data_IF_793580097806
#
_entry.id   IF_793580097806
#
_cell.length_a   1.000
_cell.length_b   1.000
_cell.length_c   1.000
_cell.angle_alpha   90.00
_cell.angle_beta   90.00
_cell.angle_gamma   90.00
#
_symmetry.space_group_name_H-M   'P 1'
#
loop_
_entity.id
_entity.type
_entity.pdbx_description
1 polymer ?
#
# COMPACT_ATOMS: atom_id res chain seq x y z
N UNK A 1 -18.03 -3.61 21.00
CA UNK A 1 -16.98 -4.48 20.26
C UNK A 1 -15.84 -4.94 21.22
N UNK A 2 -15.79 -5.89 20.62
CA UNK A 2 -14.31 -6.55 21.90
C UNK A 2 -13.44 -6.18 20.92
N UNK A 3 -12.10 -5.66 21.46
CA UNK A 3 -10.78 -6.09 20.45
C UNK A 3 -10.76 -8.02 20.24
N UNK A 4 -11.21 -8.31 20.63
CA UNK A 4 -10.95 -10.25 20.06
C UNK A 4 -12.00 -10.20 18.33
N UNK A 5 -12.98 -9.19 18.24
CA UNK A 5 -13.60 -9.37 16.89
C UNK A 5 -12.44 -9.14 16.63
N UNK A 6 -11.29 -8.20 16.25
CA UNK A 6 -10.56 -7.67 15.05
C UNK A 6 -8.70 -8.39 15.37
N UNK A 7 -8.87 -9.59 15.62
CA UNK A 7 -8.07 -11.05 15.85
C UNK A 7 -8.63 -12.12 15.53
N UNK A 8 -8.87 -12.05 14.10
CA UNK A 8 -9.39 -13.32 13.24
C UNK A 8 -8.48 -14.57 13.26
N UNK A 9 -7.09 -14.67 13.29
CA UNK A 9 -6.29 -15.23 13.40
C UNK A 9 -6.06 -16.29 14.64
N UNK A 10 -6.81 -15.40 15.66
CA UNK A 10 -6.26 -15.44 17.12
C UNK A 10 -4.86 -15.56 17.63
N UNK A 11 -4.10 -14.93 17.13
CA UNK A 11 -2.61 -14.75 17.43
C UNK A 11 -2.15 -13.64 18.36
N UNK A 12 -3.30 -13.28 18.54
CA UNK A 12 -3.13 -12.19 20.23
C UNK A 12 -2.68 -10.72 20.05
N UNK A 13 -3.01 -10.37 18.52
CA UNK A 13 -2.99 -9.01 18.22
C UNK A 13 -3.84 -8.84 17.38
N UNK A 14 -4.05 -7.05 17.15
CA UNK A 14 -4.95 -6.95 16.28
C UNK A 14 -4.87 -6.96 14.69
N UNK A 15 -5.65 -7.59 14.03
CA UNK A 15 -5.27 -8.08 11.87
C UNK A 15 -4.71 -6.47 11.62
N UNK A 16 -4.93 -5.65 11.72
CA UNK A 16 -4.51 -4.39 11.62
C UNK A 16 -5.09 -2.88 11.89
N UNK A 17 -4.38 -1.97 12.22
CA UNK A 17 -4.62 -0.54 13.07
C UNK A 17 -4.02 0.28 11.87
N UNK A 18 -5.59 1.10 11.96
CA UNK A 18 -5.08 2.49 10.82
C UNK A 18 -5.07 3.99 12.06
N UNK A 19 -4.13 4.72 11.72
CA UNK A 19 -4.40 6.34 13.16
C UNK A 19 -4.73 7.02 11.86
N UNK A 20 -5.57 7.76 12.07
CA UNK A 20 -5.86 9.04 10.95
C UNK A 20 -5.91 9.80 11.96
N UNK A 21 -4.73 10.90 11.97
CA UNK A 21 -4.86 12.17 12.61
C UNK A 21 -5.43 13.40 12.30
N UNK A 22 -5.75 14.10 13.09
CA UNK A 22 -6.31 15.72 12.84
C UNK A 22 -5.39 16.57 12.34
N UNK A 23 -4.51 16.56 11.40
CA UNK A 23 -3.58 17.88 11.49
C UNK A 23 -2.95 17.36 10.41
N UNK A 24 -2.18 18.44 9.41
CA UNK A 24 -2.02 18.63 8.19
C UNK A 24 -0.50 17.54 7.85
N UNK A 25 -0.58 17.16 6.92
CA UNK A 25 0.39 16.28 6.65
C UNK A 25 1.47 16.57 6.28
N UNK A 26 3.42 16.38 6.50
CA UNK A 26 4.13 17.27 6.77
C UNK A 26 4.62 17.91 5.42
N UNK A 27 4.29 17.43 4.16
CA UNK A 27 4.47 18.24 3.08
C UNK A 27 3.85 19.24 2.66
N UNK A 28 2.08 19.28 3.56
CA UNK A 28 1.64 20.19 3.09
C UNK A 28 1.73 21.59 3.44
N UNK A 29 2.79 21.81 4.33
CA UNK A 29 2.95 22.77 5.15
C UNK A 29 4.55 23.11 4.87
N UNK A 30 4.24 24.51 3.90
CA UNK A 30 5.63 24.90 3.42
C UNK A 30 6.51 25.38 4.01
N UNK A 31 6.73 24.65 4.96
CA UNK A 31 8.12 24.76 6.02
C UNK A 31 8.49 23.63 6.58
N UNK A 32 8.65 22.79 6.14
CA UNK A 32 8.70 21.30 6.26
C UNK A 32 8.76 21.64 7.96
N UNK A 33 7.83 21.41 8.46
CA UNK A 33 7.43 21.26 9.69
C UNK A 33 7.69 19.56 10.26
N UNK A 34 8.74 19.54 10.99
CA UNK A 34 9.50 18.19 11.56
C UNK A 34 8.90 17.92 12.65
N UNK A 35 7.51 19.02 13.30
CA UNK A 35 6.91 18.65 13.91
C UNK A 35 5.32 17.44 13.29
N UNK A 36 4.91 17.57 11.89
CA UNK A 36 3.99 16.59 12.04
C UNK A 36 4.53 15.51 11.41
N UNK A 37 3.64 14.39 11.26
CA UNK A 37 4.32 13.09 10.81
C UNK A 37 4.12 12.71 9.47
N UNK A 38 4.90 12.34 8.79
CA UNK A 38 4.67 11.68 7.66
C UNK A 38 3.87 10.44 7.63
N UNK A 39 3.19 9.67 6.41
CA UNK A 39 2.58 8.52 6.41
C UNK A 39 3.47 7.62 6.39
N UNK A 40 3.44 6.18 7.25
CA UNK A 40 4.08 5.58 7.84
C UNK A 40 3.82 4.48 8.79
N UNK A 41 4.24 3.20 8.14
CA UNK A 41 3.40 1.62 8.44
C UNK A 41 5.02 1.44 9.85
N UNK A 42 4.56 0.53 10.94
CA UNK A 42 5.19 0.33 11.76
C UNK A 42 4.93 -0.63 11.88
N UNK A 43 5.88 -1.34 12.72
CA UNK A 43 5.43 -3.44 13.55
C UNK A 43 6.20 -2.93 14.44
N UNK A 44 6.01 -3.20 15.97
CA UNK A 44 6.06 -2.93 17.02
C UNK A 44 7.12 -4.33 17.67
N UNK A 45 6.81 -5.39 16.80
CA UNK A 45 7.42 -6.80 17.10
C UNK A 45 7.58 -7.06 18.41
N UNK A 46 6.81 -6.94 19.36
CA UNK A 46 6.93 -7.01 21.07
C UNK A 46 5.98 -8.23 20.98
N UNK A 47 6.82 -9.55 21.28
CA UNK A 47 6.32 -10.73 21.50
C UNK A 47 5.53 -11.18 22.87
N UNK A 48 6.13 -10.31 23.95
CA UNK A 48 5.59 -10.30 25.42
C UNK A 48 4.58 -9.59 25.32
N UNK A 49 3.95 -9.58 23.95
CA UNK A 49 2.42 -8.17 24.25
C UNK A 49 1.60 -9.19 23.69
N UNK A 50 1.70 -10.03 23.07
CA UNK A 50 0.66 -10.76 22.65
C UNK A 50 -0.10 -11.71 23.61
N UNK A 51 -1.09 -11.04 23.41
CA UNK A 51 -2.57 -11.51 23.87
C UNK A 51 -4.21 -11.77 23.33
N UNK A 52 -3.97 -13.16 23.73
CA UNK A 52 -5.90 -13.61 23.26
C UNK A 52 -7.07 -12.86 23.66
N UNK A 53 -6.83 -12.59 25.07
CA UNK A 53 -8.06 -12.37 25.75
C UNK A 53 -8.08 -10.78 25.67
N UNK A 54 -6.99 -10.02 25.42
CA UNK A 54 -6.86 -8.13 25.00
C UNK A 54 -5.96 -7.90 24.12
N UNK A 55 -6.01 -8.43 22.94
CA UNK A 55 -5.36 -8.14 21.85
C UNK A 55 -4.96 -6.56 21.25
N UNK A 56 -3.41 -6.54 21.40
CA UNK A 56 -3.14 -5.28 21.16
C UNK A 56 -2.29 -5.03 19.64
N UNK A 57 -2.19 -3.68 19.44
CA UNK A 57 -1.43 -3.55 17.65
C UNK A 57 -0.26 -4.10 17.74
N UNK A 58 0.10 -4.81 16.53
CA UNK A 58 1.31 -5.27 16.44
C UNK A 58 1.88 -4.54 15.09
N UNK A 59 1.12 -4.58 14.37
CA UNK A 59 0.90 -3.54 12.85
C UNK A 59 0.41 -2.37 13.09
N UNK A 60 1.01 -1.62 12.93
CA UNK A 60 -0.47 -0.04 12.72
C UNK A 60 0.23 0.70 11.27
N UNK A 61 -0.77 1.62 10.82
CA UNK A 61 -0.15 2.60 9.72
C UNK A 61 -0.36 4.38 10.49
N UNK A 62 -0.07 5.39 10.19
CA UNK A 62 -0.60 6.28 10.74
C UNK A 62 -0.69 6.82 9.27
N UNK A 63 -1.43 8.20 8.85
CA UNK A 63 -1.98 8.92 8.25
C UNK A 63 -2.44 10.26 8.60
N UNK A 64 -1.63 11.26 8.09
CA UNK A 64 -2.97 12.69 8.07
C UNK A 64 -4.23 12.54 7.51
N UNK A 65 -5.37 12.96 7.48
CA UNK A 65 -6.82 13.11 6.85
C UNK A 65 -6.46 13.76 5.91
N UNK A 66 -5.34 14.93 5.61
CA UNK A 66 -4.90 15.70 4.60
C UNK A 66 -4.62 14.51 3.01
N UNK A 67 -4.50 13.29 3.64
CA UNK A 67 -4.16 11.97 2.52
C UNK A 67 -5.46 11.96 1.49
N UNK A 68 -6.31 11.95 2.69
CA UNK A 68 -8.11 11.66 1.75
C UNK A 68 -8.33 12.50 1.14
N UNK A 69 -7.80 13.37 0.45
CA UNK A 69 -7.97 14.10 -0.71
C UNK A 69 -6.58 14.13 -1.86
N UNK A 70 -7.21 14.22 -2.64
CA UNK A 70 -6.10 14.36 -4.00
C UNK A 70 -5.39 14.70 -3.96
N UNK A 71 -3.89 14.56 -4.27
CA UNK A 71 -2.73 15.32 -4.35
C UNK A 71 -2.50 16.54 -5.85
N UNK A 72 -3.59 16.43 -6.31
CA UNK A 72 -2.70 17.40 -7.82
C UNK A 72 -2.35 18.40 -7.21
N UNK A 73 -1.95 19.40 -8.73
CA UNK A 73 -2.03 20.96 -8.10
C UNK A 73 -3.31 22.19 -7.22
N UNK A 74 -4.18 21.23 -8.08
CA UNK A 74 -5.82 21.73 -7.07
C UNK A 74 -6.44 21.09 -5.63
N UNK A 75 -5.50 20.02 -5.61
CA UNK A 75 -5.21 19.18 -3.97
C UNK A 75 -5.06 19.77 -2.74
N UNK A 76 -4.04 21.34 -3.10
CA UNK A 76 -3.59 22.11 -1.91
C UNK A 76 -5.07 22.53 -1.28
N UNK A 77 -6.09 23.02 -1.65
CA UNK A 77 -7.26 23.32 -1.69
C UNK A 77 -8.05 22.05 -0.75
N UNK A 78 -7.71 21.56 0.30
CA UNK A 78 -7.99 20.04 0.78
C UNK A 78 -9.09 20.62 1.83
N UNK A 79 -10.50 20.13 1.72
CA UNK A 79 -11.30 20.59 3.03
C UNK A 79 -10.85 20.41 4.30
N UNK A 80 -11.08 21.28 4.96
CA UNK A 80 -10.22 21.11 6.60
C UNK A 80 -8.78 21.53 6.55
N UNK A 81 -8.00 21.73 5.93
CA UNK A 81 -6.67 22.00 6.26
C UNK A 81 -6.41 23.55 6.07
N UNK A 82 -5.65 23.68 6.83
CA UNK A 82 -5.28 25.21 6.75
C UNK A 82 -4.77 25.90 5.67
N UNK A 83 -4.49 24.80 5.46
CA UNK A 83 -3.25 24.83 3.73
C UNK A 83 -4.32 25.11 2.36
N UNK A 84 -3.91 26.46 1.85
CA UNK A 84 -4.53 26.64 0.60
C UNK A 84 -5.91 27.12 0.53
N UNK A 85 -6.37 27.50 1.57
CA UNK A 85 -7.57 28.24 1.75
C UNK A 85 -8.85 28.42 0.53
N UNK A 86 -8.53 27.50 -0.21
CA UNK A 86 -9.28 27.74 -1.86
C UNK A 86 -10.67 26.79 -1.82
N UNK A 87 -10.82 27.33 -2.90
CA UNK A 87 -12.18 26.58 -3.48
C UNK A 87 -12.19 24.88 -2.96
N UNK A 88 -12.62 24.37 -2.88
CA UNK A 88 -13.08 22.75 -2.51
C UNK A 88 -13.52 22.13 -3.36
N UNK A 89 -14.13 22.73 -4.35
CA UNK A 89 -15.16 22.17 -5.58
C UNK A 89 -14.39 21.31 -6.32
N UNK A 90 -13.29 21.09 -6.11
CA UNK A 90 -12.42 20.19 -7.12
C UNK A 90 -11.69 19.31 -6.26
N UNK A 91 -11.60 19.37 -4.70
CA UNK A 91 -11.29 18.31 -4.16
C UNK A 91 -11.66 17.41 -4.52
N UNK A 92 -11.25 16.06 -4.91
CA UNK A 92 -11.27 14.67 -4.69
C UNK A 92 -10.92 13.90 -3.65
N UNK A 93 -12.28 12.80 -3.46
CA UNK A 93 -11.63 11.38 -2.28
C UNK A 93 -10.26 10.93 -3.29
N UNK A 94 -9.40 10.86 -1.86
CA UNK A 94 -7.81 9.48 -2.76
C UNK A 94 -7.61 9.35 -1.33
N UNK A 95 -7.53 8.03 -1.58
CA UNK A 95 -7.14 7.36 -0.58
C UNK A 95 -5.70 6.30 -1.30
N UNK A 96 -4.87 6.30 -1.94
CA UNK A 96 -3.66 6.28 -2.62
C UNK A 96 -2.97 6.04 -1.25
N UNK A 97 -2.05 6.99 -0.64
CA UNK A 97 -1.25 6.48 0.24
C UNK A 97 -1.87 5.41 1.79
N UNK A 98 -2.94 5.76 2.02
CA UNK A 98 -3.60 4.74 2.77
C UNK A 98 -3.51 3.09 2.26
N UNK A 99 -3.81 2.91 1.10
CA UNK A 99 -3.78 1.84 0.40
C UNK A 99 -2.24 1.34 0.38
N UNK A 100 -1.20 2.61 -0.01
CA UNK A 100 0.13 2.14 0.06
C UNK A 100 0.44 1.42 1.36
N UNK A 101 0.61 2.64 2.32
CA UNK A 101 0.55 2.10 3.88
C UNK A 101 -0.36 1.18 4.38
N UNK A 102 -1.19 0.60 3.53
CA UNK A 102 -1.90 -0.99 3.83
C UNK A 102 -0.74 -2.28 3.41
N UNK A 103 -0.53 -1.88 2.05
CA UNK A 103 0.18 -2.53 1.48
C UNK A 103 1.62 -3.02 2.03
N UNK A 104 1.85 -1.97 2.89
CA UNK A 104 3.38 -2.49 3.98
C UNK A 104 2.32 -2.99 4.90
N UNK A 105 1.67 -2.91 5.48
CA UNK A 105 1.07 -3.98 7.04
C UNK A 105 0.80 -5.78 6.45
N UNK A 106 0.81 -5.44 5.16
CA UNK A 106 0.24 -7.01 4.27
C UNK A 106 1.55 -7.57 3.97
N UNK A 107 2.77 -7.04 4.34
CA UNK A 107 4.13 -7.17 3.89
C UNK A 107 5.01 -6.83 2.51
N UNK A 108 4.09 -5.84 1.94
CA UNK A 108 4.92 -5.35 0.50
C UNK A 108 5.77 -4.15 1.17
N UNK A 109 7.04 -4.81 0.46
CA UNK A 109 8.21 -3.21 0.69
C UNK A 109 7.51 -1.68 -0.34
N UNK A 110 8.61 -0.86 0.32
CA UNK A 110 8.66 -0.21 -0.76
C UNK A 110 9.61 -0.24 -2.42
N UNK A 111 9.17 0.13 -3.78
CA UNK A 111 9.40 -0.07 -5.02
C UNK A 111 10.43 0.85 -5.36
N UNK A 112 10.47 2.01 -4.44
CA UNK A 112 11.44 2.98 -5.03
C UNK A 112 12.88 3.13 -4.64
N UNK A 113 13.60 3.33 -4.70
CA UNK A 113 15.07 3.79 -4.25
C UNK A 113 15.00 4.66 -3.50
N UNK A 114 15.36 4.16 -2.06
CA UNK A 114 15.19 5.47 -1.30
C UNK A 114 16.79 7.01 -1.30
N UNK A 115 17.68 5.89 -2.22
CA UNK A 115 18.63 6.78 -2.84
C UNK A 115 18.80 7.91 -3.81
N UNK A 116 17.48 7.73 -4.42
CA UNK A 116 16.81 8.30 -5.82
C UNK A 116 17.98 8.13 -7.07
N UNK A 117 18.65 7.07 -6.90
CA UNK A 117 19.58 6.84 -7.62
C UNK A 117 18.91 6.31 -9.16
N UNK A 118 17.84 5.95 -8.90
CA UNK A 118 17.26 4.42 -9.87
C UNK A 118 15.68 4.34 -9.70
N UNK A 119 14.97 4.11 -10.14
CA UNK A 119 13.76 3.88 -10.75
C UNK A 119 13.06 2.86 -10.81
N UNK A 120 13.29 1.60 -10.14
CA UNK A 120 13.26 0.29 -10.20
C UNK A 120 11.45 -0.06 -10.73
N UNK A 121 10.79 0.57 -10.53
CA UNK A 121 9.31 -0.05 -10.85
C UNK A 121 8.88 1.30 -11.22
N UNK A 122 9.63 2.09 -12.36
CA UNK A 122 9.33 2.85 -13.21
C UNK A 122 8.21 3.85 -12.78
N UNK A 123 7.80 4.32 -11.44
CA UNK A 123 7.01 4.99 -11.21
C UNK A 123 5.36 4.50 -11.94
N UNK A 124 5.27 3.13 -11.97
CA UNK A 124 3.75 2.32 -12.30
C UNK A 124 2.91 1.54 -11.15
N UNK A 125 3.58 1.86 -10.22
CA UNK A 125 3.07 0.97 -8.72
C UNK A 125 2.66 1.61 -7.36
N UNK A 126 1.71 1.30 -7.17
CA UNK A 126 1.17 1.56 -5.98
C UNK A 126 2.15 1.71 -4.88
N UNK A 127 3.38 1.30 -4.54
CA UNK A 127 4.32 0.57 -3.67
C UNK A 127 5.48 1.80 -4.48
N UNK A 128 5.03 2.67 -5.03
CA UNK A 128 6.49 3.36 -5.77
C UNK A 128 5.52 4.72 -5.64
N UNK A 129 5.17 4.99 -6.73
CA UNK A 129 4.27 6.76 -6.73
C UNK A 129 2.90 6.68 -6.77
N UNK A 130 2.56 5.39 -5.36
CA UNK A 130 1.09 5.79 -5.21
C UNK A 130 -0.01 5.96 -6.52
N UNK A 131 0.12 4.99 -7.75
CA UNK A 131 -0.32 5.28 -8.98
C UNK A 131 -1.09 3.73 -8.75
N UNK A 132 -2.48 4.27 -9.48
CA UNK A 132 -2.99 3.03 -9.76
C UNK A 132 -3.91 2.34 -8.69
N UNK A 133 -3.52 0.98 -8.50
CA UNK A 133 -3.87 -0.28 -7.69
C UNK A 133 -2.61 -1.10 -7.35
N UNK A 134 -2.82 -2.05 -6.67
CA UNK A 134 -1.58 -3.35 -6.58
C UNK A 134 -1.06 -3.84 -7.82
N UNK A 135 0.54 -3.51 -8.18
CA UNK A 135 0.47 -4.15 -9.67
C UNK A 135 0.18 -5.61 -9.54
N UNK A 136 0.53 -6.69 -10.74
CA UNK A 136 0.81 -7.94 -10.77
C UNK A 136 1.90 -8.49 -9.86
N UNK A 137 2.72 -8.11 -9.78
CA UNK A 137 4.03 -8.38 -8.59
C UNK A 137 3.27 -8.45 -7.16
N UNK A 138 3.09 -7.45 -6.70
CA UNK A 138 2.40 -7.22 -5.75
C UNK A 138 1.02 -7.70 -5.23
N UNK A 139 0.23 -8.22 -5.97
CA UNK A 139 -1.04 -9.05 -6.35
C UNK A 139 -0.61 -10.44 -6.25
N UNK A 140 0.67 -10.78 -6.93
CA UNK A 140 1.27 -12.33 -7.09
C UNK A 140 1.98 -12.74 -5.52
N UNK A 141 2.36 -11.33 -5.10
CA UNK A 141 2.91 -11.50 -3.29
C UNK A 141 2.14 -11.92 -2.49
N UNK A 142 1.22 -11.06 -2.75
CA UNK A 142 -0.13 -11.66 -1.38
C UNK A 142 -0.83 -12.40 -1.88
N UNK A 143 -0.65 -13.39 -2.98
CA UNK A 143 -1.48 -14.19 -3.36
C UNK A 143 -2.79 -13.99 -3.54
N UNK A 144 -3.23 -12.29 -4.14
CA UNK A 144 -4.45 -12.07 -5.11
C UNK A 144 -4.79 -12.45 -6.06
N UNK A 145 -3.71 -13.12 -7.10
CA UNK A 145 -3.57 -13.34 -8.57
C UNK A 145 -3.14 -14.74 -8.65
N UNK A 146 -3.12 -15.24 -9.30
CA UNK A 146 -2.80 -16.43 -10.13
C UNK A 146 -2.59 -16.06 -11.53
N UNK A 147 -1.19 -16.55 -12.32
CA UNK A 147 -1.09 -16.07 -12.91
C UNK A 147 -1.31 -17.66 -14.03
N UNK A 148 -1.52 -16.61 -15.51
CA UNK A 148 -1.45 -18.42 -16.68
C UNK A 148 0.02 -18.31 -16.42
N UNK A 149 0.49 -19.46 -16.24
CA UNK A 149 1.71 -20.24 -16.85
C UNK A 149 1.98 -21.21 -17.91
N UNK A 150 2.24 -20.91 -19.17
CA UNK A 150 2.22 -21.17 -20.28
C UNK A 150 3.56 -22.14 -20.23
N UNK A 151 3.07 -23.74 -20.86
CA UNK A 151 4.31 -24.50 -20.60
C UNK A 151 4.20 -24.98 -22.40
N UNK A 152 4.05 -23.93 -22.86
CA UNK A 152 4.09 -24.60 -24.99
C UNK A 152 3.73 -22.70 -25.67
N UNK A 153 4.24 -22.95 -26.71
CA UNK A 153 4.15 -21.61 -27.55
C UNK A 153 2.55 -21.58 -27.37
N UNK A 154 1.46 -20.37 -27.14
CA UNK A 154 0.56 -19.99 -27.15
C UNK A 154 0.38 -18.55 -27.61
N UNK A 155 -0.95 -18.42 -27.67
CA UNK A 155 -1.26 -17.00 -28.00
C UNK A 155 -2.09 -16.77 -26.97
N UNK A 156 -1.93 -15.54 -25.93
CA UNK A 156 -2.89 -15.52 -24.83
C UNK A 156 -3.43 -13.85 -25.46
N UNK A 157 -4.15 -14.00 -24.93
CA UNK A 157 -5.15 -12.30 -24.75
C UNK A 157 -5.55 -12.17 -23.43
N UNK A 158 -4.53 -10.56 -23.24
CA UNK A 158 -5.13 -10.46 -21.26
C UNK A 158 -6.16 -9.56 -22.09
N UNK A 159 -6.58 -8.92 -20.58
CA UNK A 159 -7.50 -7.96 -19.87
C UNK A 159 -6.76 -7.32 -19.24
N UNK A 160 -7.51 -5.96 -19.41
CA UNK A 160 -6.23 -4.76 -18.02
C UNK A 160 -6.80 -5.28 -16.82
N UNK A 161 -5.27 -5.49 -16.39
CA UNK A 161 -5.21 -5.85 -14.93
C UNK A 161 -6.00 -5.78 -14.28
N UNK A 162 -5.54 -4.43 -13.81
CA UNK A 162 -7.07 -3.77 -13.17
C UNK A 162 -8.67 -3.91 -12.58
N UNK A 163 -8.49 -4.43 -14.12
CA UNK A 163 -10.11 -4.89 -13.76
C UNK A 163 -10.62 -6.29 -13.63
N UNK A 164 -9.40 -7.50 -13.75
CA UNK A 164 -9.73 -8.40 -14.22
C UNK A 164 -8.68 -9.74 -13.65
N UNK A 165 -7.39 -8.89 -13.32
CA UNK A 165 -6.70 -9.63 -12.42
C UNK A 165 -5.53 -10.63 -13.63
N UNK A 166 -6.04 -10.34 -14.48
CA UNK A 166 -5.50 -11.38 -15.69
C UNK A 166 -3.90 -11.13 -15.84
N UNK A 167 -3.23 -11.99 -15.19
CA UNK A 167 -1.82 -11.97 -15.66
C UNK A 167 -1.32 -13.04 -16.07
N UNK A 168 0.14 -12.90 -16.74
CA UNK A 168 1.22 -13.99 -17.20
C UNK A 168 2.35 -13.76 -16.71
N UNK A 169 2.47 -15.07 -16.11
CA UNK A 169 4.21 -15.23 -16.18
C UNK A 169 4.89 -16.08 -16.80
N UNK A 170 5.68 -15.62 -17.31
CA UNK A 170 6.80 -16.70 -18.11
C UNK A 170 7.64 -16.75 -17.34
N UNK A 171 8.07 -18.08 -17.33
CA UNK A 171 10.01 -19.14 -16.82
C UNK A 171 10.15 -19.85 -17.85
N UNK A 172 11.35 -19.64 -17.40
CA UNK A 172 12.78 -20.79 -18.11
C UNK A 172 12.22 -22.31 -17.65
N UNK A 173 11.51 -22.28 -16.80
CA UNK A 173 11.11 -23.39 -16.02
C UNK A 173 9.77 -23.71 -15.24
N UNK A 174 8.73 -23.29 -16.07
CA UNK A 174 7.35 -23.20 -15.58
C UNK A 174 6.99 -24.38 -14.48
N UNK A 175 7.27 -25.33 -14.24
CA UNK A 175 7.08 -26.46 -13.37
C UNK A 175 7.92 -26.36 -12.38
N UNK A 176 8.55 -25.68 -12.12
CA UNK A 176 9.10 -25.02 -10.77
C UNK A 176 9.09 -23.67 -10.36
N UNK A 177 8.30 -22.61 -10.54
CA UNK A 177 7.54 -21.67 -10.30
C UNK A 177 6.73 -21.36 -8.90
N UNK A 178 8.02 -22.02 -7.87
CA UNK A 178 7.70 -22.32 -6.07
C UNK A 178 7.73 -21.12 -5.67
N UNK A 179 8.21 -19.68 -5.93
CA UNK A 179 8.26 -18.60 -5.16
C UNK A 179 8.14 -17.02 -5.86
N UNK A 180 7.54 -16.44 -5.61
CA UNK A 180 7.85 -14.72 -6.22
C UNK A 180 9.08 -14.33 -6.03
N UNK A 181 10.13 -15.14 -5.45
CA UNK A 181 11.99 -14.02 -5.38
C UNK A 181 12.37 -15.66 -6.67
N UNK A 182 11.33 -16.16 -7.31
CA UNK A 182 12.32 -16.31 -8.44
C UNK A 182 12.69 -15.50 -9.66
N UNK A 183 13.12 -16.05 -10.47
CA UNK A 183 13.41 -15.72 -11.76
C UNK A 183 12.39 -15.69 -13.28
N UNK A 184 11.48 -14.51 -13.06
CA UNK A 184 10.34 -14.80 -14.32
C UNK A 184 10.08 -13.15 -14.88
N UNK A 185 9.18 -13.41 -15.78
CA UNK A 185 8.65 -11.83 -16.03
C UNK A 185 6.90 -12.11 -16.01
N UNK A 186 6.53 -10.78 -15.58
CA UNK A 186 5.07 -11.03 -14.72
C UNK A 186 4.64 -9.85 -15.85
#
# INVERSE_FOLDING_TARGET
ESRKDYDLDGDGYLDGVMLIYGAPDYASLNNNNASNLWAYTFWIQDGDKQNVASPGANVFFWASYDFMYSEGNEAKKRVGSTYGGGDTSHCTLDAHTYIHEMGHAFGLDDYYDYSQQYNPAGGFSMQDMNVGSHDPYSSLTLGWTDPYIPTEDCKISLRPFTETGDAVLLSTNPGSVDSTFGEYLL
#
